data_IF_726337756409
#
_entry.id   IF_726337756409
#
_cell.length_a   1.000
_cell.length_b   1.000
_cell.length_c   1.000
_cell.angle_alpha   90.00
_cell.angle_beta   90.00
_cell.angle_gamma   90.00
#
_symmetry.space_group_name_H-M   'P 1'
#
loop_
_entity.id
_entity.type
_entity.pdbx_description
1 polymer ?
#
# COMPACT_ATOMS: atom_id res chain seq x y z
N UNK A 1 -26.70 -14.74 -11.36
CA UNK A 1 -26.52 -13.53 -12.15
C UNK A 1 -25.84 -14.41 -13.78
N UNK A 2 -26.24 -14.03 -14.69
CA UNK A 2 -25.65 -14.41 -15.88
C UNK A 2 -23.85 -13.87 -15.81
N UNK A 3 -22.99 -14.59 -16.80
CA UNK A 3 -21.82 -14.79 -16.90
C UNK A 3 -20.79 -13.67 -17.63
N UNK A 4 -21.83 -12.72 -18.18
CA UNK A 4 -21.23 -11.55 -18.47
C UNK A 4 -21.23 -10.39 -17.46
N UNK A 5 -22.18 -10.47 -16.46
CA UNK A 5 -22.37 -9.81 -15.47
C UNK A 5 -21.49 -9.91 -14.60
N UNK A 6 -21.25 -11.57 -13.72
CA UNK A 6 -20.12 -11.93 -13.12
C UNK A 6 -18.57 -11.47 -13.49
N UNK A 7 -18.45 -11.49 -14.90
CA UNK A 7 -17.51 -10.93 -15.52
C UNK A 7 -17.00 -9.60 -15.38
N UNK A 8 -17.79 -8.82 -15.54
CA UNK A 8 -18.40 -7.34 -15.29
C UNK A 8 -17.79 -6.82 -13.76
N UNK A 9 -18.01 -7.55 -12.75
CA UNK A 9 -17.87 -7.95 -11.82
C UNK A 9 -16.10 -7.78 -10.99
N UNK A 10 -15.93 -8.99 -11.38
CA UNK A 10 -14.71 -9.22 -11.51
C UNK A 10 -13.71 -8.09 -11.84
N UNK A 11 -13.75 -7.91 -12.53
CA UNK A 11 -13.39 -6.71 -13.72
C UNK A 11 -13.34 -5.26 -12.53
N UNK A 12 -14.65 -5.20 -12.45
CA UNK A 12 -14.61 -4.02 -11.03
C UNK A 12 -13.76 -3.73 -9.94
N UNK A 13 -13.38 -5.37 -9.50
CA UNK A 13 -13.31 -5.56 -8.43
C UNK A 13 -11.49 -5.82 -8.79
N UNK A 14 -11.00 -5.91 -9.89
CA UNK A 14 -9.60 -5.74 -10.10
C UNK A 14 -9.20 -4.24 -10.42
N UNK A 15 -10.60 -3.44 -10.99
CA UNK A 15 -10.02 -2.53 -11.12
C UNK A 15 -9.53 -1.42 -9.54
N UNK A 16 -10.71 -1.99 -8.94
CA UNK A 16 -10.91 -1.18 -7.49
C UNK A 16 -9.44 -1.44 -6.88
N UNK A 17 -9.35 -2.66 -6.92
CA UNK A 17 -7.81 -3.56 -6.24
C UNK A 17 -6.40 -2.42 -7.08
N UNK A 18 -6.31 -2.35 -7.98
CA UNK A 18 -5.41 -1.70 -8.99
C UNK A 18 -5.28 -0.20 -8.11
N UNK A 19 -6.38 0.36 -8.45
CA UNK A 19 -6.55 1.69 -8.45
C UNK A 19 -6.14 2.06 -6.56
N UNK A 20 -6.57 1.87 -5.60
CA UNK A 20 -6.29 1.45 -3.81
C UNK A 20 -4.81 1.29 -3.82
N UNK A 21 -4.16 0.22 -4.40
CA UNK A 21 -2.78 0.00 -4.60
C UNK A 21 -1.53 1.22 -5.27
N UNK A 22 -2.42 1.63 -5.87
CA UNK A 22 -1.50 3.35 -6.54
C UNK A 22 -2.06 4.64 -5.95
N UNK A 23 -2.91 4.19 -5.00
CA UNK A 23 -3.53 5.47 -3.90
C UNK A 23 -3.04 5.46 -3.12
N UNK A 24 -2.69 4.24 -2.43
CA UNK A 24 -2.20 3.79 -0.97
C UNK A 24 -0.49 4.90 -1.45
N UNK A 25 0.16 4.10 -2.20
CA UNK A 25 1.49 4.63 -2.69
C UNK A 25 1.68 6.36 -3.14
N UNK A 26 0.50 6.85 -3.38
CA UNK A 26 0.37 8.13 -3.60
C UNK A 26 0.22 8.67 -2.12
N UNK A 27 -0.67 8.42 -1.39
CA UNK A 27 -0.96 9.29 -0.13
C UNK A 27 0.15 9.13 0.87
N UNK A 28 1.25 7.76 0.69
CA UNK A 28 1.88 7.27 1.65
C UNK A 28 2.99 8.13 1.52
N UNK A 29 3.49 9.00 -0.07
CA UNK A 29 4.53 9.60 -0.30
C UNK A 29 4.06 11.00 -0.02
N UNK A 30 2.94 11.65 -0.20
CA UNK A 30 2.47 12.83 -0.15
C UNK A 30 2.02 13.26 1.42
N UNK A 31 1.95 12.21 2.11
CA UNK A 31 2.19 12.61 3.71
C UNK A 31 3.56 12.93 4.49
N UNK A 32 4.92 12.63 3.85
CA UNK A 32 5.59 13.15 4.04
C UNK A 32 5.92 14.14 3.27
N UNK A 33 6.10 14.78 1.82
CA UNK A 33 6.04 15.70 0.91
C UNK A 33 4.84 16.70 1.90
N UNK A 34 4.02 16.83 2.33
CA UNK A 34 3.67 17.81 2.69
C UNK A 34 3.82 18.22 4.02
N UNK A 35 4.66 17.50 4.63
CA UNK A 35 5.32 18.32 5.82
C UNK A 35 6.25 19.26 5.38
N UNK A 36 7.26 19.24 4.51
CA UNK A 36 8.29 20.02 3.82
C UNK A 36 7.24 21.42 3.08
N UNK A 37 6.18 21.24 2.41
CA UNK A 37 5.23 21.95 2.36
C UNK A 37 4.27 22.56 3.12
N UNK A 38 3.90 22.28 4.21
CA UNK A 38 3.35 22.71 5.39
C UNK A 38 4.48 23.85 6.02
N UNK A 39 5.67 23.36 5.94
CA UNK A 39 6.58 23.93 7.18
C UNK A 39 6.95 25.55 5.81
N UNK A 40 7.39 25.31 4.91
CA UNK A 40 7.67 26.52 3.88
C UNK A 40 6.29 27.28 3.53
N UNK A 41 5.30 26.67 3.27
CA UNK A 41 4.10 27.77 3.24
C UNK A 41 3.88 28.33 4.54
N UNK A 42 3.66 28.37 5.32
CA UNK A 42 3.74 29.15 6.47
C UNK A 42 1.72 29.57 6.48
N UNK A 43 0.87 28.63 6.52
CA UNK A 43 -0.48 28.80 5.90
C UNK A 43 -1.35 29.92 6.92
N UNK A 44 -0.81 29.67 8.36
CA UNK A 44 -1.59 29.99 9.13
C UNK A 44 -0.83 30.19 10.67
N UNK A 45 -0.90 31.68 11.42
CA UNK A 45 -0.18 32.16 11.83
C UNK A 45 0.34 32.09 13.28
N UNK A 46 -1.27 31.11 13.92
CA UNK A 46 -1.37 30.01 15.29
C UNK A 46 -0.18 28.83 14.72
N UNK A 47 -0.42 27.85 13.85
CA UNK A 47 0.58 27.42 13.56
C UNK A 47 2.62 27.83 13.51
N UNK A 48 2.45 28.77 12.60
CA UNK A 48 3.71 29.30 12.61
C UNK A 48 4.90 29.89 13.93
N UNK A 49 3.48 30.33 14.74
CA UNK A 49 3.76 30.35 16.01
C UNK A 49 4.36 29.44 17.61
N UNK A 50 3.10 28.38 16.53
CA UNK A 50 4.00 26.78 17.55
C UNK A 50 4.91 26.16 16.76
N UNK A 51 5.49 26.55 15.65
CA UNK A 51 6.90 26.59 14.91
C UNK A 51 8.10 27.37 15.57
N UNK A 52 7.83 28.21 15.55
CA UNK A 52 8.94 29.31 16.24
C UNK A 52 9.05 28.44 17.55
N UNK A 53 8.32 28.42 18.11
CA UNK A 53 8.49 27.79 20.19
C UNK A 53 9.20 26.57 20.24
N UNK A 54 8.41 25.95 19.30
CA UNK A 54 9.25 24.24 19.32
C UNK A 54 10.67 23.95 18.60
N UNK A 55 11.07 24.84 17.41
CA UNK A 55 11.99 24.54 16.86
C UNK A 55 11.41 23.69 15.42
N UNK A 56 11.98 24.59 14.06
CA UNK A 56 11.64 24.24 13.10
C UNK A 56 12.56 22.18 12.67
N UNK A 57 13.34 22.36 13.15
CA UNK A 57 13.36 20.85 13.28
C UNK A 57 13.08 19.75 14.10
N UNK A 58 12.60 20.50 15.22
CA UNK A 58 11.95 19.34 16.46
C UNK A 58 10.22 19.45 15.53
N UNK A 59 9.98 20.33 15.45
CA UNK A 59 8.74 20.27 14.56
C UNK A 59 8.11 19.17 13.48
N UNK A 60 9.62 19.18 12.60
CA UNK A 60 9.47 18.09 11.64
C UNK A 60 9.52 17.16 11.96
N UNK A 61 10.42 16.73 12.83
CA UNK A 61 10.11 15.31 13.34
C UNK A 61 9.01 14.96 14.00
N UNK A 62 8.08 15.76 14.75
CA UNK A 62 7.23 15.35 15.15
C UNK A 62 6.15 15.09 14.30
N UNK A 63 6.06 16.07 13.08
CA UNK A 63 4.78 15.80 11.99
C UNK A 63 5.77 14.66 11.18
N UNK A 64 7.12 14.38 10.80
CA UNK A 64 7.28 13.18 10.20
C UNK A 64 6.65 11.63 11.01
N UNK A 65 6.74 11.89 12.02
CA UNK A 65 6.59 10.77 13.31
C UNK A 65 4.78 10.56 12.90
N UNK A 66 4.08 11.06 12.79
CA UNK A 66 2.47 11.53 12.93
C UNK A 66 2.53 11.01 11.17
N UNK A 67 3.26 11.60 10.35
CA UNK A 67 3.08 10.94 8.72
C UNK A 67 3.22 9.40 9.06
N UNK A 68 4.71 8.84 9.74
CA UNK A 68 4.86 7.87 9.78
C UNK A 68 3.77 6.56 10.52
N UNK A 69 2.87 7.02 12.03
CA UNK A 69 1.74 6.50 12.19
C UNK A 69 0.63 6.61 11.40
N UNK A 70 0.61 7.44 10.27
CA UNK A 70 -0.86 7.72 9.72
C UNK A 70 -0.25 6.34 7.93
N UNK A 71 0.80 6.70 7.64
CA UNK A 71 1.46 5.55 6.50
C UNK A 71 0.92 4.25 7.37
N UNK A 72 1.80 4.10 8.65
CA UNK A 72 2.04 2.51 9.09
C UNK A 72 0.27 2.06 9.50
N UNK A 73 -0.69 3.16 9.56
CA UNK A 73 -1.97 2.95 9.49
C UNK A 73 -3.01 1.98 7.75
N UNK A 74 -2.40 3.14 6.91
CA UNK A 74 -2.60 3.24 5.83
C UNK A 74 -2.54 1.46 5.27
N UNK A 75 -1.50 1.89 4.97
CA UNK A 75 -0.81 0.00 4.63
C UNK A 75 -1.38 -0.79 5.76
N UNK A 76 -1.92 -1.30 6.83
CA UNK A 76 -2.40 -2.33 7.24
C UNK A 76 -3.86 -2.12 7.09
N UNK A 77 -4.56 -1.15 6.71
CA UNK A 77 -6.19 -1.09 6.37
C UNK A 77 -6.25 -1.83 4.82
N UNK A 78 -5.12 -1.25 3.91
CA UNK A 78 -4.95 -1.39 2.44
C UNK A 78 -4.66 -3.06 2.52
N UNK A 79 -4.00 -3.47 3.27
CA UNK A 79 -3.55 -4.84 3.22
C UNK A 79 -4.95 -5.36 3.75
N UNK A 80 -5.69 -5.64 4.31
CA UNK A 80 -7.05 -6.00 4.98
C UNK A 80 -8.18 -5.30 3.29
N UNK A 81 -8.19 -3.93 2.94
CA UNK A 81 -9.08 -4.40 2.02
C UNK A 81 -9.03 -4.89 0.24
N UNK A 82 -7.22 -5.17 0.48
CA UNK A 82 -6.79 -5.88 -0.67
C UNK A 82 -7.61 -7.66 -0.10
N UNK A 83 -7.17 -8.33 0.65
CA UNK A 83 -7.60 -9.33 1.12
C UNK A 83 -8.95 -9.87 1.03
N UNK A 84 -9.87 -8.18 1.61
CA UNK A 84 -11.37 -8.47 1.24
C UNK A 84 -11.74 -8.38 -0.41
N UNK A 85 -11.25 -7.38 -1.13
CA UNK A 85 -11.57 -7.36 -2.97
C UNK A 85 -10.88 -8.65 -2.92
N UNK A 86 -9.65 -9.46 -2.97
CA UNK A 86 -9.13 -9.99 -3.49
C UNK A 86 -9.94 -11.42 -3.51
N UNK A 87 -10.66 -11.89 -2.27
CA UNK A 87 -11.81 -13.12 -1.87
C UNK A 87 -13.05 -13.30 -2.85
N UNK A 88 -13.23 -11.77 -2.54
CA UNK A 88 -14.38 -11.26 -3.81
C UNK A 88 -14.38 -11.28 -5.01
N UNK A 89 -13.50 -11.20 -5.62
CA UNK A 89 -12.45 -11.39 -6.55
C UNK A 89 -12.54 -12.65 -7.08
N UNK A 90 -11.87 -13.82 -6.18
CA UNK A 90 -11.63 -14.75 -6.29
C UNK A 90 -13.03 -15.99 -6.80
N UNK A 91 -13.63 -15.27 -5.85
CA UNK A 91 -15.03 -15.90 -5.68
C UNK A 91 -16.04 -15.68 -6.98
N UNK A 92 -16.07 -14.84 -7.41
CA UNK A 92 -16.40 -14.06 -8.64
C UNK A 92 -16.21 -14.99 -9.76
N UNK A 93 -14.74 -15.05 -10.15
CA UNK A 93 -13.88 -15.52 -11.37
C UNK A 93 -14.08 -16.93 -10.87
N UNK A 94 -14.68 -18.19 -9.55
CA UNK A 94 -14.64 -19.06 -9.72
C UNK A 94 -15.72 -19.88 -10.27
N UNK A 95 -16.97 -18.71 -10.98
CA UNK A 95 -17.74 -18.56 -11.22
C UNK A 95 -17.73 -18.67 -12.74
N UNK A 96 -16.63 -18.46 -13.42
CA UNK A 96 -16.43 -18.32 -14.81
C UNK A 96 -15.81 -19.73 -15.53
N UNK A 97 -16.46 -20.25 -16.12
CA UNK A 97 -15.76 -21.65 -16.72
C UNK A 97 -14.16 -21.36 -17.20
N UNK A 98 -14.13 -20.74 -17.87
CA UNK A 98 -13.33 -19.97 -19.05
C UNK A 98 -12.18 -18.86 -19.04
N UNK A 99 -11.80 -19.17 -17.33
CA UNK A 99 -10.69 -17.89 -17.01
C UNK A 99 -9.58 -18.53 -16.11
N UNK A 100 -8.92 -19.17 -16.00
CA UNK A 100 -8.07 -20.25 -15.51
C UNK A 100 -7.12 -19.67 -15.26
N UNK A 101 -6.13 -19.13 -15.68
CA UNK A 101 -4.67 -17.70 -16.05
C UNK A 101 -5.43 -16.43 -15.10
N UNK A 102 -6.77 -16.17 -15.20
CA UNK A 102 -6.99 -15.71 -13.96
C UNK A 102 -7.64 -15.72 -12.76
N UNK A 103 -8.47 -16.89 -12.63
CA UNK A 103 -7.81 -17.12 -11.42
C UNK A 103 -7.10 -17.92 -10.47
N UNK A 104 -5.89 -18.31 -11.29
CA UNK A 104 -4.12 -18.73 -10.61
C UNK A 104 -3.71 -17.49 -10.36
N UNK A 105 -3.91 -16.08 -11.21
CA UNK A 105 -3.24 -14.67 -11.17
C UNK A 105 -3.83 -14.44 -9.95
N UNK A 106 -5.34 -14.07 -9.88
CA UNK A 106 -6.04 -13.68 -8.32
C UNK A 106 -5.54 -14.78 -7.12
N UNK A 107 -5.05 -15.76 -7.30
CA UNK A 107 -4.67 -16.66 -5.99
C UNK A 107 -3.07 -15.89 -5.59
N UNK A 108 -2.49 -15.82 -6.97
CA UNK A 108 -0.99 -15.60 -6.66
C UNK A 108 -0.74 -14.17 -5.53
N UNK A 109 -1.96 -13.37 -6.53
CA UNK A 109 -1.61 -11.90 -5.30
C UNK A 109 -2.33 -11.95 -3.99
N UNK A 110 -3.18 -12.94 -3.97
CA UNK A 110 -3.88 -12.78 -2.31
C UNK A 110 -3.03 -13.54 -1.88
N UNK A 111 -1.93 -14.85 -2.12
CA UNK A 111 -1.36 -14.92 -1.72
C UNK A 111 -0.06 -14.06 -1.26
N UNK A 112 0.73 -13.35 -2.35
CA UNK A 112 1.34 -12.08 -1.75
C UNK A 112 0.67 -11.07 -1.07
N UNK A 113 -0.25 -10.49 -0.95
CA UNK A 113 -1.14 -9.68 0.07
C UNK A 113 -1.28 -10.71 1.39
N UNK A 114 -1.61 -12.14 1.58
CA UNK A 114 -1.32 -12.50 2.91
C UNK A 114 0.08 -12.37 3.90
N UNK A 115 1.22 -12.96 2.75
CA UNK A 115 2.59 -12.96 3.12
C UNK A 115 2.99 -11.45 3.38
N UNK A 116 2.47 -10.36 2.60
CA UNK A 116 2.99 -9.30 2.86
C UNK A 116 1.77 -8.80 4.30
N UNK A 117 1.11 -9.63 4.23
CA UNK A 117 0.16 -8.56 6.00
C UNK A 117 0.38 -9.34 7.47
N UNK A 118 0.62 -10.59 7.08
CA UNK A 118 1.10 -11.77 8.26
C UNK A 118 2.71 -11.78 8.64
N UNK A 119 3.51 -11.18 7.53
CA UNK A 119 4.83 -11.59 7.77
C UNK A 119 5.39 -10.07 7.71
N UNK A 120 5.22 -9.87 6.49
CA UNK A 120 6.18 -8.30 6.16
C UNK A 120 5.73 -7.02 6.57
N UNK A 121 4.18 -6.53 7.14
CA UNK A 121 4.00 -5.77 7.66
C UNK A 121 4.47 -5.20 9.19
N UNK A 122 3.81 -6.58 10.30
CA UNK A 122 4.38 -5.81 11.97
C UNK A 122 5.87 -5.78 11.83
N UNK A 123 6.85 -6.69 10.98
CA UNK A 123 8.17 -6.18 11.10
C UNK A 123 8.31 -5.04 10.67
N UNK A 124 8.21 -4.49 9.80
CA UNK A 124 7.92 -3.32 8.97
C UNK A 124 7.96 -1.82 10.70
N UNK A 125 6.27 -2.51 10.90
CA UNK A 125 5.64 -1.29 11.82
C UNK A 125 6.94 -1.61 13.44
N UNK A 126 7.22 -2.75 13.55
CA UNK A 126 8.27 -2.97 14.93
C UNK A 126 9.29 -2.05 14.72
N UNK A 127 9.88 -2.67 13.52
CA UNK A 127 11.39 -1.83 13.34
C UNK A 127 11.31 -0.54 13.08
N UNK A 128 10.32 0.07 12.01
CA UNK A 128 10.01 1.26 12.11
C UNK A 128 10.02 2.05 12.92
N UNK A 129 9.30 1.41 14.31
CA UNK A 129 9.01 2.21 15.70
C UNK A 129 10.23 2.35 16.43
N UNK A 130 11.33 1.43 16.73
CA UNK A 130 12.45 1.77 16.94
C UNK A 130 13.41 2.59 16.06
N UNK A 131 12.75 2.92 15.02
CA UNK A 131 13.89 3.95 14.15
C UNK A 131 13.33 5.58 14.47
N UNK A 132 12.20 5.31 14.57
CA UNK A 132 11.25 6.93 15.23
C UNK A 132 12.20 7.66 16.26
N UNK A 133 12.82 9.26 15.98
CA UNK A 133 13.91 9.81 17.25
C UNK A 133 14.82 8.79 17.30
N UNK A 134 15.68 8.12 16.20
CA UNK A 134 16.33 7.93 16.30
C UNK A 134 17.72 8.11 15.46
N UNK A 135 19.56 8.88 15.40
CA UNK A 135 19.83 9.72 14.86
C UNK A 135 20.33 9.21 14.22
N UNK A 136 20.63 9.07 12.59
CA UNK A 136 20.86 8.54 11.58
C UNK A 136 22.34 8.81 11.07
N UNK A 137 23.27 9.35 11.66
CA UNK A 137 24.27 9.50 11.62
C UNK A 137 25.66 9.47 12.80
N UNK A 138 25.71 8.44 13.42
CA UNK A 138 26.28 7.19 12.33
C UNK A 138 24.47 6.35 11.81
N UNK A 139 24.59 5.44 11.37
CA UNK A 139 23.47 4.80 10.93
C UNK A 139 23.30 3.54 11.83
N UNK A 140 21.81 3.93 12.11
CA UNK A 140 21.73 2.54 13.16
C UNK A 140 22.09 1.42 12.78
N UNK A 141 22.21 -0.01 12.90
CA UNK A 141 22.30 -1.34 12.14
C UNK A 141 20.74 -1.92 12.10
N UNK A 142 19.60 -1.36 12.63
CA UNK A 142 18.21 -1.79 12.55
C UNK A 142 17.48 -0.90 11.13
N UNK A 143 18.77 0.12 10.73
CA UNK A 143 17.91 1.26 9.24
C UNK A 143 18.28 0.55 8.46
N UNK A 144 18.85 -0.87 8.00
CA UNK A 144 19.33 -1.97 6.79
C UNK A 144 18.16 -2.70 7.12
N UNK A 145 17.27 -3.16 8.33
CA UNK A 145 16.43 -4.47 8.60
C UNK A 145 14.98 -3.67 8.11
N UNK A 146 15.41 -1.77 8.30
CA UNK A 146 13.40 -1.76 7.76
C UNK A 146 13.99 -1.79 6.22
N UNK A 147 14.95 -0.80 5.56
CA UNK A 147 15.06 -0.66 3.94
C UNK A 147 14.72 -1.91 3.20
N UNK A 148 15.06 -3.20 3.85
CA UNK A 148 15.32 -4.33 3.52
C UNK A 148 13.68 -4.66 2.87
N UNK A 149 13.01 -4.44 4.62
CA UNK A 149 11.81 -5.06 4.94
C UNK A 149 10.77 -3.79 3.70
N UNK A 150 10.94 -3.11 3.72
CA UNK A 150 10.18 -2.02 3.36
C UNK A 150 10.28 -2.34 1.42
N UNK A 151 11.61 -2.79 1.37
CA UNK A 151 12.17 -2.96 -0.28
C UNK A 151 11.36 -4.12 -0.90
N UNK A 152 11.08 -5.19 -0.26
CA UNK A 152 10.66 -6.68 -0.03
C UNK A 152 8.44 -5.86 -0.29
N UNK A 153 8.33 -5.14 0.56
CA UNK A 153 6.80 -4.48 0.34
C UNK A 153 6.78 -4.33 -0.94
N UNK A 154 7.30 -3.01 -1.12
CA UNK A 154 6.86 -1.97 -2.61
C UNK A 154 7.29 -2.89 -3.73
N UNK A 155 7.93 -3.96 -3.85
CA UNK A 155 8.50 -4.50 -4.91
C UNK A 155 7.41 -5.73 -5.37
N UNK A 156 6.84 -6.64 -3.98
CA UNK A 156 5.82 -7.39 -3.98
C UNK A 156 4.41 -6.57 -4.47
N UNK A 157 4.24 -5.49 -3.83
CA UNK A 157 3.18 -4.89 -4.32
C UNK A 157 2.96 -3.90 -5.92
N UNK A 158 4.25 -3.70 -6.40
CA UNK A 158 4.13 -3.37 -7.92
C UNK A 158 4.18 -4.81 -8.79
N UNK A 159 5.04 -6.35 -8.01
CA UNK A 159 4.73 -7.04 -8.67
C UNK A 159 2.82 -7.85 -9.27
N UNK A 160 2.37 -7.05 -7.79
CA UNK A 160 0.79 -7.07 -8.27
C UNK A 160 -0.11 -6.52 -8.79
N UNK A 161 0.45 -5.23 -9.12
CA UNK A 161 -0.22 -4.23 -10.58
C UNK A 161 0.11 -5.15 -11.96
N UNK A 162 1.18 -5.23 -11.74
CA UNK A 162 1.77 -6.26 -13.30
C UNK A 162 1.04 -7.45 -13.40
N UNK A 163 0.63 -8.49 -12.27
CA UNK A 163 -0.07 -9.38 -12.40
C UNK A 163 -1.55 -9.26 -12.87
N UNK A 164 -2.19 -8.11 -11.87
CA UNK A 164 -3.80 -7.84 -11.47
C UNK A 164 -3.66 -6.80 -13.02
N UNK A 165 -3.31 -6.51 -13.49
CA UNK A 165 -2.91 -6.20 -14.91
C UNK A 165 -3.70 -7.58 -16.17
N UNK A 166 -2.69 -8.09 -15.98
CA UNK A 166 -2.60 -9.33 -16.54
C UNK A 166 -3.99 -10.03 -16.57
N UNK A 167 -4.11 -10.52 -15.23
CA UNK A 167 -5.30 -10.60 -14.66
C UNK A 167 -6.87 -10.22 -15.42
N UNK A 168 -6.55 -8.99 -14.87
CA UNK A 168 -7.71 -8.04 -16.27
C UNK A 168 -7.79 -7.83 -17.23
N UNK A 169 -6.41 -8.38 -18.68
CA UNK A 169 -6.64 -8.81 -19.55
C UNK A 169 -7.06 -10.24 -19.69
N UNK A 170 -6.91 -11.39 -19.32
CA UNK A 170 -7.31 -12.38 -19.32
C UNK A 170 -8.46 -12.36 -19.00
N UNK A 171 -9.36 -11.50 -17.81
CA UNK A 171 -10.32 -11.29 -17.69
C UNK A 171 -11.98 -11.03 -18.72
N UNK A 172 -10.83 -10.56 -19.85
CA UNK A 172 -11.64 -9.98 -21.17
C UNK A 172 -11.59 -10.93 -22.78
N UNK A 173 -10.82 -11.97 -22.93
CA UNK A 173 -10.28 -12.83 -23.55
C UNK A 173 -10.60 -14.47 -23.18
N UNK A 174 -11.87 -14.89 -23.75
CA UNK A 174 -11.99 -16.24 -23.22
C UNK A 174 -11.22 -17.07 -23.55
N UNK A 175 -10.37 -17.97 -22.71
CA UNK A 175 -9.26 -19.05 -23.14
C UNK A 175 -10.26 -20.21 -23.79
N UNK A 176 -9.61 -20.12 -25.06
CA UNK A 176 -10.24 -20.99 -25.96
C UNK A 176 -10.42 -20.66 -27.59
N UNK A 177 -10.53 -19.25 -27.84
CA UNK A 177 -10.15 -17.99 -29.13
C UNK A 177 -8.61 -17.91 -29.09
#
# INVERSE_FOLDING_TARGET
>A
MAVPAIRGWTVFCMGAWLMGTVCTAIVATQNFYTIDRLLAAEPNPAFTAVVDKLGHSETRELLRYLSSELNRLYFQYWNLAQLAIGILALWLAGKLPDAPRAKWGIVAMLAIVLFLTVLITPQILSVGRTLDFVPRDPPPARLRTFGLLHATYTVLDGIELIVGILVTIWLQKPEGE
#
